data_IF_384732573845
#
_entry.id   IF_384732573845
#
_cell.length_a   1.000
_cell.length_b   1.000
_cell.length_c   1.000
_cell.angle_alpha   90.00
_cell.angle_beta   90.00
_cell.angle_gamma   90.00
#
_symmetry.space_group_name_H-M   'P 1'
#
loop_
_entity.id
_entity.type
_entity.pdbx_description
1 polymer ?
#
# COMPACT_ATOMS: atom_id res chain seq x y z
N UNK A 1 -15.59 8.83 16.05
CA UNK A 1 -13.79 9.08 15.35
C UNK A 1 -14.06 9.49 14.09
N UNK A 2 -12.97 10.49 13.70
CA UNK A 2 -12.84 10.93 12.17
C UNK A 2 -11.78 9.90 11.65
N UNK A 3 -11.74 9.14 10.97
CA UNK A 3 -10.63 7.93 10.72
C UNK A 3 -10.20 9.04 9.12
N UNK A 4 -9.10 9.34 10.13
CA UNK A 4 -8.11 10.85 8.89
C UNK A 4 -7.30 9.83 7.86
N UNK A 5 -7.10 9.99 6.89
CA UNK A 5 -6.69 9.17 5.70
C UNK A 5 -4.83 9.43 6.08
N UNK A 6 -4.05 8.57 5.80
CA UNK A 6 -2.70 8.17 6.12
C UNK A 6 -2.21 8.43 7.60
N UNK A 7 -3.33 8.11 8.08
CA UNK A 7 -2.66 8.40 9.80
C UNK A 7 -1.94 7.18 10.18
N UNK A 8 -1.81 5.99 9.79
CA UNK A 8 -0.80 5.19 10.16
C UNK A 8 0.39 5.07 9.30
N UNK A 9 0.96 5.71 8.50
CA UNK A 9 1.76 6.23 7.82
C UNK A 9 2.90 7.27 8.15
N UNK A 10 2.11 8.27 9.17
CA UNK A 10 3.12 9.08 9.76
C UNK A 10 3.75 8.16 10.55
N UNK A 11 3.29 7.19 11.21
CA UNK A 11 4.17 6.46 12.81
C UNK A 11 5.34 6.10 12.26
N UNK A 12 6.15 6.73 12.96
CA UNK A 12 7.61 5.75 12.35
C UNK A 12 8.09 4.43 12.80
N UNK A 13 7.50 3.75 12.93
CA UNK A 13 7.38 2.12 12.88
C UNK A 13 6.52 1.86 11.75
N UNK A 14 6.39 2.63 10.66
CA UNK A 14 5.53 2.64 9.51
C UNK A 14 6.69 1.91 8.39
N UNK A 15 6.82 1.11 8.65
CA UNK A 15 8.01 -0.10 8.06
C UNK A 15 7.59 -1.13 7.71
N UNK A 16 8.49 -1.24 6.09
CA UNK A 16 8.07 -2.90 5.70
C UNK A 16 8.75 -4.06 6.60
N UNK A 17 9.32 -4.27 7.34
CA UNK A 17 9.54 -4.88 8.72
C UNK A 17 8.61 -5.26 9.51
N UNK A 18 8.13 -3.88 10.17
CA UNK A 18 6.67 -4.29 10.54
C UNK A 18 5.72 -4.59 10.43
N UNK A 19 5.39 -4.30 8.72
CA UNK A 19 4.68 -5.30 8.17
C UNK A 19 4.93 -6.68 8.00
N UNK A 20 6.32 -7.33 8.02
CA UNK A 20 6.57 -8.60 8.16
C UNK A 20 6.24 -8.73 9.46
N UNK A 21 6.63 -8.36 10.30
CA UNK A 21 6.57 -8.95 11.51
C UNK A 21 4.82 -8.88 12.00
N UNK A 22 3.71 -8.80 10.62
CA UNK A 22 2.54 -8.81 11.15
C UNK A 22 1.51 -7.55 11.69
N UNK A 23 2.09 -6.24 11.82
CA UNK A 23 1.71 -5.57 11.77
C UNK A 23 1.33 -4.62 10.97
N UNK A 24 -0.13 -3.83 10.85
CA UNK A 24 -0.22 -2.72 9.95
C UNK A 24 -0.94 -3.58 8.83
N UNK A 25 -0.56 -3.59 7.64
CA UNK A 25 -1.20 -4.22 6.42
C UNK A 25 -0.61 -5.72 6.31
N UNK A 26 0.47 -6.25 6.91
CA UNK A 26 0.55 -7.28 7.07
C UNK A 26 0.04 -8.27 8.07
N UNK A 27 -0.89 -7.48 9.40
CA UNK A 27 -2.09 -8.13 9.54
C UNK A 27 -3.01 -9.25 8.98
N UNK A 28 -3.36 -8.55 7.93
CA UNK A 28 -3.84 -9.54 6.96
C UNK A 28 -3.06 -9.86 5.79
N UNK A 29 -1.77 -9.16 4.92
CA UNK A 29 -1.26 -9.64 3.74
C UNK A 29 -0.24 -10.45 4.65
N UNK A 30 -0.25 -11.55 5.05
CA UNK A 30 0.86 -12.24 5.55
C UNK A 30 0.85 -13.66 5.31
N UNK A 31 0.20 -13.82 3.72
CA UNK A 31 0.37 -14.97 3.10
C UNK A 31 -0.57 -16.25 3.17
N UNK A 32 -1.22 -15.88 4.56
CA UNK A 32 -2.37 -16.85 4.53
C UNK A 32 -3.73 -15.87 4.17
N UNK A 33 -4.04 -15.00 4.85
CA UNK A 33 -5.67 -14.28 4.75
C UNK A 33 -5.23 -13.43 3.57
N UNK A 34 -4.46 -12.77 2.87
CA UNK A 34 -4.18 -12.40 1.92
C UNK A 34 -3.04 -12.52 1.43
N UNK A 35 -2.81 -11.95 0.28
CA UNK A 35 -1.10 -12.40 -0.41
C UNK A 35 0.30 -11.58 0.47
N UNK A 36 0.91 -12.41 0.68
CA UNK A 36 2.27 -12.30 1.62
C UNK A 36 2.82 -10.75 1.22
N UNK A 37 2.93 -9.67 2.34
CA UNK A 37 3.25 -8.15 1.75
C UNK A 37 5.07 -7.93 1.28
N UNK A 38 5.96 -9.40 1.49
CA UNK A 38 7.18 -9.77 1.09
C UNK A 38 7.48 -10.11 -0.41
N UNK A 39 6.39 -10.34 -1.21
CA UNK A 39 6.24 -10.96 -2.64
C UNK A 39 6.26 -9.77 -3.86
N UNK A 40 4.94 -8.84 -3.11
CA UNK A 40 4.52 -8.33 -4.54
C UNK A 40 4.76 -6.77 -4.41
N UNK A 41 5.85 -6.74 -4.09
CA UNK A 41 6.26 -4.93 -4.17
C UNK A 41 5.23 -4.17 -4.60
N UNK A 42 5.40 -4.66 -5.95
CA UNK A 42 4.64 -3.21 -6.90
C UNK A 42 3.57 -3.34 -6.91
N UNK A 43 2.58 -3.94 -6.00
CA UNK A 43 0.95 -3.73 -5.68
C UNK A 43 0.66 -2.62 -5.04
N UNK A 44 1.74 -2.48 -3.75
CA UNK A 44 1.66 -1.05 -3.34
C UNK A 44 2.63 0.13 -3.35
N UNK A 45 4.30 -0.20 -3.84
CA UNK A 45 5.23 0.75 -4.40
C UNK A 45 4.71 0.62 -5.97
N UNK A 46 4.24 1.48 -6.41
CA UNK A 46 3.28 2.14 -7.24
C UNK A 46 4.10 2.70 -8.44
N UNK A 47 5.18 3.01 -7.91
CA UNK A 47 6.05 3.83 -8.80
C UNK A 47 5.71 5.08 -9.63
N UNK A 48 5.70 5.09 -11.47
CA UNK A 48 5.31 6.01 -12.22
C UNK A 48 3.99 5.45 -12.09
N UNK A 49 3.74 4.57 -12.38
CA UNK A 49 1.75 4.44 -12.41
C UNK A 49 1.25 5.26 -10.77
N UNK A 50 1.99 5.28 -10.24
CA UNK A 50 1.26 6.37 -8.64
C UNK A 50 1.41 7.43 -8.78
N UNK A 51 2.60 7.90 -9.23
CA UNK A 51 2.70 9.58 -9.91
C UNK A 51 1.79 9.76 -10.72
N UNK A 52 1.63 9.19 -11.60
CA UNK A 52 0.46 9.39 -13.17
C UNK A 52 -0.64 9.48 -12.48
N UNK A 53 -1.35 9.17 -11.30
CA UNK A 53 -2.68 8.54 -10.88
C UNK A 53 -2.90 10.27 -9.92
N UNK A 54 -1.40 10.28 -9.28
CA UNK A 54 -1.52 11.32 -8.60
C UNK A 54 -1.56 12.57 -9.33
N UNK A 55 -0.92 12.90 -10.00
CA UNK A 55 -0.85 14.07 -11.67
C UNK A 55 -1.49 14.05 -12.13
N UNK A 56 -2.72 13.11 -12.17
CA UNK A 56 -3.82 13.09 -13.06
C UNK A 56 -3.28 13.10 -14.79
N UNK A 57 -2.12 12.42 -14.75
CA UNK A 57 -1.58 11.91 -16.16
C UNK A 57 -2.01 10.51 -16.78
N UNK A 58 -3.19 9.57 -15.77
CA UNK A 58 -3.23 8.60 -15.87
C UNK A 58 -4.55 8.86 -16.90
N UNK A 59 -3.98 8.30 -18.20
CA UNK A 59 -5.54 7.94 -18.81
C UNK A 59 -6.55 7.22 -18.69
N UNK A 60 -6.70 6.64 -17.68
CA UNK A 60 -7.17 5.35 -16.95
C UNK A 60 -8.68 5.26 -16.66
N UNK A 61 -9.50 5.85 -17.89
CA UNK A 61 -10.61 5.90 -17.75
C UNK A 61 -11.00 5.68 -19.55
N UNK A 62 -10.69 5.30 -20.52
CA UNK A 62 -10.65 5.05 -21.40
C UNK A 62 -10.60 3.71 -22.09
N UNK A 63 -11.02 2.73 -21.02
CA UNK A 63 -11.26 1.20 -21.73
C UNK A 63 -11.56 0.45 -20.62
N UNK A 64 -12.85 -0.37 -21.16
CA UNK A 64 -13.55 -1.23 -20.17
C UNK A 64 -14.16 -0.99 -18.97
#
# INVERSE_FOLDING_TARGET
FKMEALAAQRNKDFTMQSLYDGEYCGMCHDGDTAFASDTRCATCHLGVKGYNRLTGTDNHGKGH
#
